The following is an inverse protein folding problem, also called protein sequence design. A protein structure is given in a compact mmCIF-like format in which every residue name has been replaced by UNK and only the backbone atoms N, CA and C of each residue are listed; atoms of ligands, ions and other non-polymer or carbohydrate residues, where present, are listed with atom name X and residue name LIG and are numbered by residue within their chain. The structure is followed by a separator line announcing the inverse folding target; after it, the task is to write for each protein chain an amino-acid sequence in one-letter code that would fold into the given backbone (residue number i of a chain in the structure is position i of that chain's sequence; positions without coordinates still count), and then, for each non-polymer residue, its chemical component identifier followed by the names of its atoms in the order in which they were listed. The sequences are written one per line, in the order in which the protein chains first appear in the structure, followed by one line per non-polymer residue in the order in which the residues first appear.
data_IF_258784304812
#
_entry.id   IF_258784304812
#
_cell.length_a   1.000
_cell.length_b   1.000
_cell.length_c   1.000
_cell.angle_alpha   90.00
_cell.angle_beta   90.00
_cell.angle_gamma   90.00
#
_symmetry.space_group_name_H-M   'P 1'
#
loop_
_entity.id
_entity.type
_entity.pdbx_description
1 polymer ?
#
# COMPACT_ATOMS: atom_id res chain seq x y z
N UNK A 1 -8.01 -12.62 12.16
CA UNK A 1 -7.00 -11.27 11.86
C UNK A 1 -6.85 -11.70 10.77
N UNK A 2 -6.70 -10.34 9.62
CA UNK A 2 -6.23 -10.94 8.13
C UNK A 2 -4.78 -10.25 8.36
N UNK A 3 -3.77 -11.19 7.81
CA UNK A 3 -2.46 -10.63 7.66
C UNK A 3 -2.57 -10.23 6.65
N UNK A 4 -0.97 -8.86 7.41
CA UNK A 4 -0.92 -8.12 6.16
C UNK A 4 -0.78 -8.39 5.11
N UNK A 5 0.71 -9.32 4.90
CA UNK A 5 0.56 -10.27 3.07
C UNK A 5 -0.68 -10.83 2.09
N UNK A 6 -1.96 -10.40 3.28
CA UNK A 6 -3.21 -10.80 2.66
C UNK A 6 -3.87 -10.27 1.65
N UNK A 7 -3.61 -8.62 2.08
CA UNK A 7 -3.84 -7.48 2.12
C UNK A 7 -3.46 -7.02 0.96
N UNK A 8 -1.76 -7.16 0.97
CA UNK A 8 -1.06 -6.64 -0.25
C UNK A 8 -1.17 -7.72 -0.92
N UNK A 9 -1.18 -9.36 -1.09
CA UNK A 9 -2.11 -9.81 -1.97
C UNK A 9 -3.40 -9.58 -3.01
N UNK A 10 -4.51 -9.27 -2.03
CA UNK A 10 -5.48 -9.02 -2.18
C UNK A 10 -5.89 -7.31 -3.35
N UNK A 11 -4.74 -6.36 -3.03
CA UNK A 11 -4.30 -5.39 -3.59
C UNK A 11 -3.74 -5.63 -4.74
N UNK A 12 -2.62 -6.37 -5.07
CA UNK A 12 -1.82 -7.23 -6.10
C UNK A 12 -3.01 -7.04 -7.39
N UNK A 13 -3.68 -7.96 -6.70
CA UNK A 13 -4.91 -8.99 -7.85
C UNK A 13 -5.95 -7.96 -8.80
N UNK A 14 -5.84 -7.13 -7.06
CA UNK A 14 -6.67 -5.71 -8.14
C UNK A 14 -6.03 -5.03 -9.12
N UNK A 15 -4.76 -4.76 -8.84
CA UNK A 15 -4.00 -4.04 -9.90
C UNK A 15 -3.51 -5.00 -11.24
N UNK A 16 -4.00 -6.13 -11.50
CA UNK A 16 -3.62 -6.80 -12.80
C UNK A 16 -4.37 -5.79 -13.68
N UNK A 17 -5.43 -5.52 -13.38
CA UNK A 17 -6.61 -5.54 -14.54
C UNK A 17 -7.02 -4.20 -14.43
N UNK A 18 -6.29 -3.25 -13.50
CA UNK A 18 -6.25 -1.67 -13.32
C UNK A 18 -5.41 -0.68 -14.29
N UNK A 19 -5.56 0.25 -14.57
CA UNK A 19 -4.52 1.50 -15.48
C UNK A 19 -4.36 2.11 -14.32
N UNK A 20 -5.61 2.62 -13.48
CA UNK A 20 -5.55 3.53 -12.37
C UNK A 20 -6.62 3.03 -11.48
N UNK A 21 -6.06 3.35 -10.25
CA UNK A 21 -7.23 3.52 -8.86
C UNK A 21 -7.45 5.02 -8.77
N UNK A 22 -9.00 5.17 -7.65
CA UNK A 22 -9.10 6.62 -7.39
C UNK A 22 -8.23 6.50 -5.66
N UNK A 23 -7.98 8.20 -5.21
CA UNK A 23 -7.15 7.92 -4.18
C UNK A 23 -8.21 7.68 -3.06
N UNK A 24 -9.65 7.44 -3.08
CA UNK A 24 -10.34 7.20 -1.88
C UNK A 24 -9.78 5.69 -1.90
N UNK A 25 -9.90 4.75 -2.58
CA UNK A 25 -9.77 3.49 -2.62
C UNK A 25 -8.35 2.90 -2.45
N UNK A 26 -7.35 3.81 -2.44
CA UNK A 26 -5.75 4.18 -2.25
C UNK A 26 -5.73 4.42 -0.92
N UNK A 27 -6.75 5.33 -0.39
CA UNK A 27 -6.75 5.38 0.95
C UNK A 27 -7.00 4.55 1.77
N UNK A 28 -8.18 4.15 1.17
CA UNK A 28 -9.05 2.57 2.05
C UNK A 28 -8.13 1.82 2.64
N UNK A 29 -7.09 1.60 1.40
CA UNK A 29 -6.60 0.08 1.38
C UNK A 29 -5.37 0.54 2.39
N UNK A 30 -4.48 1.52 2.43
CA UNK A 30 -3.23 2.26 3.11
C UNK A 30 -3.76 2.21 4.74
N UNK A 31 -5.02 2.44 5.31
CA UNK A 31 -5.52 2.67 6.20
C UNK A 31 -5.56 1.05 6.67
N UNK A 32 -6.22 0.51 5.88
CA UNK A 32 -6.14 -1.53 6.23
C UNK A 32 -4.59 -1.68 6.61
N UNK A 33 -3.53 -0.82 6.20
CA UNK A 33 -2.45 -1.98 6.14
C UNK A 33 -1.43 -1.07 7.41
N UNK A 34 -2.09 -0.21 7.83
CA UNK A 34 -1.41 0.41 8.83
C UNK A 34 -1.80 -0.28 10.27
N UNK A 35 -2.39 -0.82 10.95
CA UNK A 35 -2.52 -1.67 11.93
C UNK A 35 -1.41 -2.31 12.33
N UNK A 36 -0.84 -2.99 10.97
CA UNK A 36 -0.28 -4.22 11.19
C UNK A 36 1.64 -4.07 10.81
N UNK A 37 1.83 -2.98 10.67
CA UNK A 37 3.01 -2.54 9.99
C UNK A 37 4.68 -2.17 10.89
N UNK A 38 5.60 -2.49 10.76
CA UNK A 38 6.51 -1.97 11.37
C UNK A 38 6.62 -0.42 11.17
N UNK A 39 7.73 0.27 11.94
CA UNK A 39 7.87 1.50 11.59
C UNK A 39 8.23 2.28 10.49
N UNK A 40 9.26 1.28 10.08
CA UNK A 40 9.57 1.99 8.90
C UNK A 40 8.55 2.08 7.57
N UNK A 41 7.49 1.15 7.49
CA UNK A 41 6.68 0.36 6.38
C UNK A 41 5.56 1.94 7.05
N UNK A 42 5.35 1.79 8.04
CA UNK A 42 3.75 2.30 8.75
C UNK A 42 4.63 4.21 8.10
N UNK A 43 6.15 4.45 8.38
CA UNK A 43 6.25 5.81 7.55
C UNK A 43 6.09 5.73 5.99
N UNK A 44 6.20 4.79 5.42
CA UNK A 44 5.69 4.75 3.58
C UNK A 44 4.27 5.14 3.59
N UNK A 45 3.50 4.37 4.51
CA UNK A 45 2.05 4.58 4.29
C UNK A 45 1.76 5.75 4.61
N UNK A 46 2.11 6.46 5.68
CA UNK A 46 1.94 8.08 6.03
C UNK A 46 2.33 8.73 5.15
N UNK A 47 3.29 8.53 4.42
CA UNK A 47 3.35 9.51 2.84
C UNK A 47 2.38 9.14 2.05
N UNK A 48 2.15 8.13 1.73
CA UNK A 48 1.20 7.73 0.41
C UNK A 48 0.15 8.29 1.16
N UNK A 49 -0.32 8.39 1.93
CA UNK A 49 -1.63 8.93 2.79
C UNK A 49 -1.37 10.36 2.88
N UNK A 50 -0.75 11.25 2.45
CA UNK A 50 -0.03 12.30 2.23
C UNK A 50 -0.49 12.79 0.97
N UNK A 51 0.26 11.98 0.30
CA UNK A 51 0.35 12.47 -1.51
C UNK A 51 -1.47 12.06 -1.66
N UNK A 52 -1.99 11.17 -1.59
CA UNK A 52 -3.47 11.31 -1.69
C UNK A 52 -4.27 11.87 -1.89
N UNK A 53 -4.23 12.58 -0.32
CA UNK A 53 -5.05 13.93 -0.21
C UNK A 53 -5.17 15.05 -0.98
N UNK A 54 -3.59 15.04 -2.04
CA UNK A 54 -3.67 16.02 -3.24
C UNK A 54 -3.67 15.73 -4.25
N UNK A 55 -3.79 14.07 -4.71
CA UNK A 55 -3.74 13.44 -5.76
C UNK A 55 -4.87 12.86 -5.69
N UNK A 56 -5.73 12.54 -7.20
CA UNK A 56 -6.96 11.82 -7.35
C UNK A 56 -6.72 10.44 -7.82
N UNK A 57 -5.70 10.59 -8.64
CA UNK A 57 -5.72 8.81 -9.29
C UNK A 57 -4.01 8.69 -9.35
N UNK A 58 -3.72 7.23 -9.13
CA UNK A 58 -2.64 6.37 -8.96
C UNK A 58 -2.78 5.69 -10.19
N UNK A 59 -1.66 5.18 -10.99
CA UNK A 59 -1.25 4.34 -12.20
C UNK A 59 -1.30 3.14 -11.50
N UNK A 60 -1.60 1.93 -12.37
CA UNK A 60 -0.92 0.57 -11.36
C UNK A 60 0.20 -0.04 -11.10
N UNK A 61 1.37 1.08 -11.96
CA UNK A 61 2.53 0.54 -11.97
C UNK A 61 2.91 1.32 -10.46
N UNK A 62 2.87 2.29 -10.12
CA UNK A 62 3.19 3.31 -9.17
C UNK A 62 2.71 2.90 -7.86
N UNK A 63 1.58 1.74 -7.52
CA UNK A 63 1.10 1.38 -6.22
C UNK A 63 1.97 -0.18 -6.72
N UNK A 64 2.35 -0.90 -7.72
CA UNK A 64 2.81 -1.83 -7.58
C UNK A 64 3.82 -1.60 -6.87
N UNK A 65 5.40 -0.98 -7.59
CA UNK A 65 6.46 -0.20 -7.07
C UNK A 65 6.03 0.33 -5.36
N UNK A 66 4.73 0.51 -5.00
CA UNK A 66 4.76 1.08 -3.51
C UNK A 66 4.80 -0.01 -2.77
N UNK A 67 4.17 -0.81 -3.24
CA UNK A 67 3.72 -2.40 -2.73
C UNK A 67 4.68 -3.44 -1.95
N UNK A 68 5.96 -3.32 -3.52
CA UNK A 68 7.15 -4.25 -3.42
C UNK A 68 8.05 -3.32 -2.67
N UNK A 69 8.50 -2.08 -2.20
CA UNK A 69 8.97 -1.47 -1.32
C UNK A 69 7.88 -1.67 -0.07
N UNK A 70 7.17 -1.41 0.54
CA UNK A 70 6.37 -1.99 1.36
C UNK A 70 7.17 -3.62 2.49
N UNK A 71 6.33 -4.22 0.98
CA UNK A 71 7.23 -5.89 1.55
C UNK A 71 8.50 -6.21 1.82
N UNK A 72 9.69 -4.76 0.94
CA UNK A 72 11.00 -4.87 1.13
C UNK A 72 11.20 -4.75 2.88
N UNK A 73 10.52 -3.82 3.26
CA UNK A 73 10.77 -2.62 4.65
C UNK A 73 10.21 -4.07 6.02
N UNK A 74 9.21 -4.25 5.60
CA UNK A 74 8.77 -5.70 6.59
C UNK A 74 9.15 -6.49 6.18
N UNK A 75 9.96 -7.10 5.29
CA UNK A 75 11.19 -8.23 5.39
C UNK A 75 12.18 -7.97 5.84
N UNK A 76 12.27 -6.94 6.17
CA UNK A 76 13.68 -6.10 6.98
C UNK A 76 13.50 -5.97 8.58
N UNK A 77 12.58 -5.83 9.17
CA UNK A 77 11.56 -6.11 10.33
C UNK A 77 11.84 -7.25 10.95
N UNK A 78 11.20 -8.62 10.32
CA UNK A 78 11.72 -9.67 10.66
C UNK A 78 12.90 -10.03 10.78
N UNK A 79 13.73 -9.72 12.15
CA UNK A 79 14.84 -10.74 12.35
C UNK A 79 15.21 -11.04 14.16
#
# INVERSE_FOLDING_TARGET
MVETNDLISSWRADLEGATYEGASRVQDRLLGLWGELGEAATALVEQWLTVSRHRNLFSADELREFLDELERLEASVSF
#
